data_IF_481622704875
#
_entry.id   IF_481622704875
#
_cell.length_a   1.000
_cell.length_b   1.000
_cell.length_c   1.000
_cell.angle_alpha   90.00
_cell.angle_beta   90.00
_cell.angle_gamma   90.00
#
_symmetry.space_group_name_H-M   'P 1'
#
loop_
_entity.id
_entity.type
_entity.pdbx_description
1 polymer ?
#
# COMPACT_ATOMS: atom_id res chain seq x y z
N UNK A 1 26.52 21.21 -15.79
CA UNK A 1 27.62 21.46 -16.81
C UNK A 1 27.76 22.72 -16.78
N UNK A 2 28.58 22.89 -17.10
CA UNK A 2 29.54 24.18 -16.83
C UNK A 2 30.51 24.23 -18.35
N UNK A 3 30.89 23.39 -18.81
CA UNK A 3 31.62 23.20 -20.14
C UNK A 3 31.26 22.38 -20.43
N UNK A 4 31.40 21.70 -22.04
CA UNK A 4 31.30 20.41 -22.39
C UNK A 4 32.76 20.24 -23.32
N UNK A 5 33.02 19.31 -22.53
CA UNK A 5 34.05 18.22 -22.50
C UNK A 5 34.45 17.13 -23.63
N UNK A 6 34.60 17.01 -24.85
CA UNK A 6 34.62 16.28 -25.83
C UNK A 6 35.51 15.24 -25.80
N UNK A 7 36.30 15.79 -25.31
CA UNK A 7 37.86 14.94 -24.84
C UNK A 7 37.61 13.98 -23.71
N UNK A 8 36.79 13.90 -22.63
CA UNK A 8 36.24 13.02 -21.82
C UNK A 8 35.58 12.28 -22.10
N UNK A 9 34.38 12.62 -23.02
CA UNK A 9 33.23 11.70 -23.89
C UNK A 9 33.96 10.55 -24.77
N UNK A 10 34.89 11.42 -25.57
CA UNK A 10 35.84 10.38 -26.36
C UNK A 10 36.30 9.44 -25.58
N UNK A 11 36.93 9.97 -24.54
CA UNK A 11 37.43 8.93 -23.51
C UNK A 11 36.91 7.55 -23.17
N UNK A 12 35.41 8.28 -22.25
CA UNK A 12 34.63 7.35 -22.01
C UNK A 12 33.94 6.38 -23.03
N UNK A 13 33.86 6.77 -24.27
CA UNK A 13 33.21 5.90 -24.99
C UNK A 13 34.82 4.80 -25.81
N UNK A 14 35.73 4.75 -26.16
CA UNK A 14 36.65 4.72 -26.52
C UNK A 14 37.79 3.83 -25.38
N UNK A 15 37.93 4.48 -24.54
CA UNK A 15 38.60 3.24 -23.38
C UNK A 15 37.72 2.74 -22.46
N UNK A 16 36.70 3.11 -22.23
CA UNK A 16 35.99 2.12 -20.91
C UNK A 16 34.77 1.49 -21.03
N UNK A 17 33.85 2.02 -22.21
CA UNK A 17 32.62 1.34 -22.68
C UNK A 17 32.97 0.31 -24.08
N UNK A 18 34.20 -0.71 -23.67
CA UNK A 18 34.47 -1.44 -24.94
C UNK A 18 34.39 -2.84 -24.30
N UNK A 19 33.92 -3.97 -25.18
CA UNK A 19 33.87 -5.53 -24.68
C UNK A 19 34.52 -5.83 -23.77
N UNK A 20 35.89 -6.19 -23.67
CA UNK A 20 36.89 -6.53 -22.95
C UNK A 20 36.75 -6.19 -22.05
N UNK A 21 36.20 -5.09 -20.87
CA UNK A 21 35.57 -4.48 -19.98
C UNK A 21 34.73 -4.35 -19.68
N UNK A 22 33.64 -5.48 -20.30
CA UNK A 22 31.77 -5.20 -19.67
C UNK A 22 31.95 -6.58 -18.69
N UNK A 23 31.12 -5.84 -17.85
CA UNK A 23 30.52 -6.68 -16.85
C UNK A 23 28.86 -7.29 -17.03
N UNK A 24 28.81 -8.29 -17.53
CA UNK A 24 27.34 -8.51 -17.58
C UNK A 24 26.46 -9.57 -16.38
N UNK A 25 25.34 -9.14 -16.20
CA UNK A 25 24.68 -9.56 -15.25
C UNK A 25 23.10 -10.08 -15.28
N UNK A 26 22.95 -11.43 -15.65
CA UNK A 26 22.01 -11.96 -16.27
C UNK A 26 20.82 -12.59 -14.87
N UNK A 27 19.96 -11.84 -14.94
CA UNK A 27 18.68 -12.35 -13.87
C UNK A 27 17.48 -12.96 -14.01
N UNK A 28 17.29 -14.59 -13.56
CA UNK A 28 15.73 -15.19 -14.23
C UNK A 28 16.16 -17.01 -13.17
N UNK A 29 14.72 -16.89 -13.47
CA UNK A 29 14.60 -18.40 -12.42
C UNK A 29 14.81 -19.30 -12.42
N UNK A 30 15.17 -19.22 -14.44
CA UNK A 30 15.88 -20.45 -14.58
C UNK A 30 16.89 -20.79 -14.55
N UNK A 31 17.67 -20.06 -13.98
CA UNK A 31 19.30 -19.95 -13.59
C UNK A 31 19.66 -21.19 -12.39
N UNK A 32 18.45 -21.49 -11.66
CA UNK A 32 18.77 -21.56 -10.37
C UNK A 32 18.93 -23.09 -10.21
N UNK A 33 19.08 -23.87 -11.56
CA UNK A 33 19.68 -25.12 -11.39
C UNK A 33 20.74 -24.70 -11.43
N UNK A 34 21.51 -23.98 -12.46
CA UNK A 34 23.17 -24.19 -12.41
C UNK A 34 24.05 -23.28 -11.32
N UNK A 35 22.84 -22.61 -10.73
CA UNK A 35 23.81 -21.86 -9.76
C UNK A 35 24.57 -22.47 -8.75
N UNK A 36 25.54 -22.36 -8.65
CA UNK A 36 26.78 -23.21 -7.39
C UNK A 36 27.06 -22.56 -6.53
N UNK A 37 26.72 -21.04 -7.04
CA UNK A 37 27.62 -20.22 -5.86
C UNK A 37 27.06 -19.85 -4.68
N UNK A 38 27.29 -19.34 -3.58
CA UNK A 38 26.20 -18.47 -3.14
C UNK A 38 26.75 -17.10 -2.06
N UNK A 39 26.35 -15.77 -2.33
CA UNK A 39 26.79 -14.58 -2.00
C UNK A 39 26.98 -14.86 -0.32
N UNK A 40 27.50 -14.27 0.17
CA UNK A 40 27.50 -14.37 2.30
C UNK A 40 26.56 -14.16 2.54
N UNK A 41 26.12 -12.96 2.18
CA UNK A 41 25.25 -11.68 3.22
C UNK A 41 23.66 -12.28 2.80
N UNK A 42 23.53 -12.10 1.72
CA UNK A 42 22.13 -12.59 1.37
C UNK A 42 21.81 -13.52 1.18
N UNK A 43 22.61 -14.25 0.40
CA UNK A 43 22.38 -15.84 0.14
C UNK A 43 22.04 -16.05 -1.09
N UNK A 44 22.46 -14.93 -2.00
CA UNK A 44 22.25 -15.33 -3.12
C UNK A 44 23.03 -15.97 -4.05
N UNK A 45 21.91 -17.04 -4.91
CA UNK A 45 22.39 -17.64 -5.70
C UNK A 45 23.18 -17.26 -6.74
N UNK A 46 24.14 -17.82 -7.49
CA UNK A 46 24.64 -17.11 -8.63
C UNK A 46 25.68 -18.26 -9.25
N UNK A 47 26.32 -17.79 -10.32
CA UNK A 47 27.19 -18.70 -11.32
C UNK A 47 27.98 -17.41 -11.71
N UNK A 48 29.13 -17.42 -11.43
CA UNK A 48 30.61 -16.76 -12.50
C UNK A 48 30.54 -17.62 -13.13
N UNK A 49 30.66 -17.06 -14.69
CA UNK A 49 31.58 -17.33 -15.95
C UNK A 49 32.25 -16.15 -16.92
N UNK A 50 33.21 -16.56 -17.20
CA UNK A 50 33.86 -15.37 -18.11
C UNK A 50 33.79 -15.75 -19.60
N UNK A 51 33.18 -14.72 -20.34
CA UNK A 51 32.67 -15.11 -21.48
C UNK A 51 33.64 -15.04 -22.77
N UNK A 52 33.03 -16.09 -23.42
CA UNK A 52 34.46 -16.43 -24.80
C UNK A 52 34.89 -15.34 -25.28
N UNK A 53 36.47 -15.54 -26.00
CA UNK A 53 37.28 -14.78 -26.62
C UNK A 53 35.92 -14.51 -28.15
N UNK A 54 35.82 -15.52 -28.28
CA UNK A 54 34.67 -15.51 -29.62
C UNK A 54 33.62 -14.13 -29.41
N UNK A 55 33.17 -14.52 -28.43
CA UNK A 55 31.91 -13.88 -28.32
C UNK A 55 31.97 -12.24 -27.63
N UNK A 56 33.34 -12.07 -27.55
CA UNK A 56 34.16 -10.87 -27.12
C UNK A 56 34.35 -10.18 -28.78
N UNK A 57 35.52 -11.18 -29.36
CA UNK A 57 35.12 -10.75 -30.37
C UNK A 57 34.37 -10.11 -31.61
N UNK A 58 33.23 -11.00 -31.41
CA UNK A 58 32.13 -10.57 -31.90
C UNK A 58 31.26 -9.46 -32.05
N UNK A 59 31.37 -8.84 -30.20
CA UNK A 59 30.90 -7.44 -30.23
C UNK A 59 31.80 -6.72 -30.38
N UNK A 60 32.97 -6.50 -30.80
CA UNK A 60 34.33 -5.88 -31.18
C UNK A 60 34.05 -5.47 -32.79
N UNK A 61 33.54 -6.34 -32.99
CA UNK A 61 33.15 -6.03 -34.65
C UNK A 61 31.89 -6.04 -35.32
N UNK A 62 30.92 -5.27 -34.19
CA UNK A 62 29.71 -5.06 -34.14
C UNK A 62 29.07 -4.17 -35.51
N UNK A 63 28.42 -4.38 -36.64
CA UNK A 63 28.21 -3.37 -37.32
C UNK A 63 27.20 -1.99 -37.01
N UNK A 64 27.21 -1.42 -37.73
CA UNK A 64 26.20 -0.21 -37.21
C UNK A 64 24.53 -0.25 -37.60
N UNK A 65 23.91 -0.57 -36.93
CA UNK A 65 22.55 -1.24 -36.58
C UNK A 65 21.82 0.61 -37.08
N UNK A 66 21.53 0.70 -38.14
CA UNK A 66 20.50 1.72 -38.46
C UNK A 66 19.37 2.27 -37.71
N UNK A 67 18.82 1.13 -37.03
CA UNK A 67 17.71 1.76 -36.23
C UNK A 67 17.79 2.03 -34.82
N UNK A 68 19.84 2.24 -34.85
CA UNK A 68 19.72 3.25 -33.78
C UNK A 68 19.97 4.72 -34.24
N UNK A 69 19.76 5.52 -33.94
CA UNK A 69 20.18 7.08 -34.21
C UNK A 69 20.03 7.96 -32.64
N UNK A 70 20.45 9.29 -32.71
CA UNK A 70 20.78 9.65 -31.72
C UNK A 70 19.30 10.75 -31.99
N UNK A 71 18.72 10.82 -30.31
CA UNK A 71 17.61 11.41 -30.09
C UNK A 71 17.75 12.67 -31.03
N UNK A 72 16.18 13.05 -31.63
CA UNK A 72 16.01 14.53 -32.18
C UNK A 72 16.18 15.51 -30.73
N UNK A 73 16.54 16.56 -31.39
CA UNK A 73 15.71 17.86 -30.26
C UNK A 73 14.58 17.42 -29.66
N UNK A 74 14.77 17.50 -28.27
CA UNK A 74 13.23 17.96 -27.43
C UNK A 74 12.93 18.79 -27.00
N UNK A 75 11.76 18.57 -28.33
CA UNK A 75 10.41 19.61 -28.09
C UNK A 75 10.19 20.19 -26.82
N UNK A 76 9.94 19.14 -25.73
CA UNK A 76 9.16 19.45 -24.55
C UNK A 76 10.32 20.26 -23.56
N UNK A 77 11.49 20.97 -23.94
CA UNK A 77 12.06 21.90 -23.10
C UNK A 77 11.47 23.21 -22.65
N UNK A 78 10.74 23.47 -21.50
CA UNK A 78 10.60 24.97 -21.10
C UNK A 78 11.50 25.68 -21.26
N UNK A 79 10.94 26.74 -22.18
CA UNK A 79 11.27 28.17 -22.21
C UNK A 79 10.81 29.27 -21.91
N UNK A 80 9.82 29.39 -21.25
CA UNK A 80 8.79 30.08 -20.43
C UNK A 80 8.42 29.93 -19.10
N UNK A 81 8.98 30.81 -18.35
CA UNK A 81 8.96 30.67 -16.48
C UNK A 81 8.13 31.76 -16.08
N UNK A 82 7.36 32.19 -17.01
CA UNK A 82 6.55 33.40 -16.08
C UNK A 82 5.88 32.77 -15.06
N UNK A 83 5.87 33.74 -14.03
CA UNK A 83 4.57 32.97 -12.68
C UNK A 83 3.89 34.03 -13.02
N UNK A 84 2.09 33.53 -12.94
CA UNK A 84 0.91 33.99 -12.31
C UNK A 84 0.46 34.11 -11.21
N UNK A 85 -0.18 35.33 -11.00
CA UNK A 85 -0.68 35.86 -9.67
C UNK A 85 -1.70 35.03 -9.10
N UNK A 86 -1.37 35.41 -7.95
CA UNK A 86 -2.46 34.34 -6.87
C UNK A 86 -3.66 34.59 -6.89
N UNK A 87 -4.90 33.82 -7.17
CA UNK A 87 -5.86 33.67 -6.75
C UNK A 87 -6.65 32.91 -6.30
N UNK A 88 -7.39 33.87 -4.61
CA UNK A 88 -7.84 33.13 -3.45
C UNK A 88 -8.68 32.41 -3.84
N UNK A 89 -8.92 31.12 -4.34
CA UNK A 89 -9.74 30.53 -4.63
C UNK A 89 -9.43 28.82 -4.78
N UNK A 90 -9.16 28.27 -3.54
CA UNK A 90 -9.02 26.40 -3.38
C UNK A 90 -10.11 25.79 -3.40
N UNK A 91 -10.70 24.92 -4.28
CA UNK A 91 -11.88 24.02 -4.38
C UNK A 91 -11.08 22.47 -4.27
N UNK A 92 -11.04 21.87 -3.10
CA UNK A 92 -10.53 20.23 -3.03
C UNK A 92 -11.70 19.73 -3.87
N UNK A 93 -11.14 18.76 -4.59
CA UNK A 93 -12.11 17.34 -4.79
C UNK A 93 -11.57 16.46 -4.05
N UNK A 94 -12.70 15.68 -3.44
CA UNK A 94 -12.61 14.95 -2.46
C UNK A 94 -13.32 13.61 -3.27
N UNK A 95 -12.95 12.77 -4.62
CA UNK A 95 -13.66 11.61 -4.79
C UNK A 95 -12.18 10.63 -5.25
N UNK A 96 -12.40 9.39 -4.75
CA UNK A 96 -11.57 8.03 -5.45
C UNK A 96 -12.37 8.37 -6.70
N UNK A 97 -11.21 8.68 -7.60
CA UNK A 97 -11.30 8.01 -8.72
C UNK A 97 -10.67 6.48 -9.56
N UNK A 98 -11.45 5.67 -10.44
CA UNK A 98 -10.78 4.28 -10.81
C UNK A 98 -9.69 4.59 -11.61
N UNK A 99 -9.86 5.22 -12.80
CA UNK A 99 -8.17 5.93 -13.33
C UNK A 99 -7.90 7.09 -13.26
N UNK A 100 -6.86 7.21 -12.70
CA UNK A 100 -6.18 8.49 -11.98
C UNK A 100 -5.43 8.78 -13.50
N UNK A 101 -5.18 10.15 -14.15
CA UNK A 101 -4.11 10.35 -14.67
C UNK A 101 -3.63 11.82 -13.95
N UNK A 102 -2.50 11.70 -13.67
CA UNK A 102 -1.30 12.89 -13.03
C UNK A 102 -0.53 13.40 -13.87
N UNK A 103 -0.30 14.62 -14.15
CA UNK A 103 0.27 15.34 -14.86
C UNK A 103 0.98 16.64 -14.23
N UNK A 104 2.44 16.83 -14.03
CA UNK A 104 2.91 17.34 -12.76
C UNK A 104 4.21 17.75 -13.82
N UNK A 105 4.73 19.27 -13.52
CA UNK A 105 5.87 19.60 -14.06
C UNK A 105 5.89 21.42 -14.76
N UNK A 106 6.59 21.53 -15.61
CA UNK A 106 6.43 23.19 -16.39
C UNK A 106 5.40 23.51 -16.89
N UNK A 107 4.66 24.51 -16.32
CA UNK A 107 3.39 24.74 -16.92
C UNK A 107 3.23 24.90 -18.45
N UNK A 108 4.41 25.64 -19.05
CA UNK A 108 4.51 25.90 -20.42
C UNK A 108 4.18 24.59 -21.47
N UNK A 109 4.27 23.76 -20.98
CA UNK A 109 4.39 22.44 -22.12
C UNK A 109 3.39 21.66 -21.61
N UNK A 110 2.48 22.03 -20.56
CA UNK A 110 1.56 20.55 -20.16
C UNK A 110 0.48 20.46 -21.00
N UNK A 111 0.16 21.66 -21.52
CA UNK A 111 -1.38 21.69 -22.19
C UNK A 111 -0.69 20.82 -24.15
N UNK A 112 0.13 20.86 -24.23
CA UNK A 112 0.49 20.03 -25.55
C UNK A 112 1.02 18.88 -25.20
N UNK A 113 1.72 18.36 -24.02
CA UNK A 113 1.34 17.01 -23.53
C UNK A 113 -0.08 16.28 -23.02
N UNK A 114 -0.55 16.97 -22.56
CA UNK A 114 -2.55 16.36 -21.97
C UNK A 114 -2.40 16.37 -23.24
N UNK A 115 -2.86 17.21 -24.66
CA UNK A 115 -3.19 16.86 -25.21
C UNK A 115 -2.49 15.78 -26.73
N UNK A 116 -1.62 15.48 -26.46
CA UNK A 116 -1.18 14.21 -26.71
C UNK A 116 -1.68 12.85 -26.43
N UNK A 117 -1.28 12.80 -24.72
CA UNK A 117 -1.76 12.04 -23.72
C UNK A 117 -3.21 11.56 -24.26
N UNK A 118 -4.26 12.70 -24.30
CA UNK A 118 -5.92 11.90 -24.53
C UNK A 118 -5.56 11.64 -26.00
N UNK A 119 -5.22 12.26 -26.88
CA UNK A 119 -5.08 11.72 -28.11
C UNK A 119 -4.78 10.22 -28.49
N UNK A 120 -3.53 9.90 -27.60
CA UNK A 120 -3.21 8.17 -27.31
C UNK A 120 -4.20 7.91 -27.02
N UNK A 121 -4.40 8.37 -25.47
CA UNK A 121 -5.59 7.48 -25.40
C UNK A 121 -7.39 6.89 -25.95
N UNK A 122 -7.39 8.09 -26.71
CA UNK A 122 -8.55 7.74 -27.38
C UNK A 122 -8.33 6.81 -28.82
N UNK A 123 -7.18 6.86 -29.43
CA UNK A 123 -6.67 6.34 -31.04
C UNK A 123 -5.49 5.15 -30.40
N UNK A 124 -6.16 4.69 -29.17
CA UNK A 124 -4.66 3.25 -28.77
C UNK A 124 -5.65 2.16 -29.45
N UNK A 125 -4.54 1.57 -30.36
CA UNK A 125 -4.83 0.36 -30.72
C UNK A 125 -4.14 -0.94 -29.93
N UNK A 126 -4.21 -2.09 -29.76
CA UNK A 126 -3.88 -3.04 -29.65
C UNK A 126 -3.02 -3.98 -30.39
N UNK A 127 -1.68 -3.80 -30.01
CA UNK A 127 -0.71 -4.74 -30.86
C UNK A 127 -0.88 -6.23 -30.01
N UNK A 128 -1.22 -7.56 -30.97
CA UNK A 128 -1.03 -8.51 -30.49
C UNK A 128 0.78 -9.21 -29.68
N UNK A 129 1.69 -8.61 -29.97
CA UNK A 129 3.04 -8.76 -29.08
C UNK A 129 3.07 -8.01 -27.84
N UNK A 130 2.75 -6.54 -27.82
CA UNK A 130 2.89 -5.78 -26.62
C UNK A 130 1.72 -5.86 -26.00
N UNK A 131 -0.05 -7.05 -25.84
CA UNK A 131 -0.99 -7.15 -25.24
C UNK A 131 0.02 -8.66 -24.79
N UNK A 132 0.30 -9.57 -25.28
CA UNK A 132 0.72 -10.85 -24.64
C UNK A 132 2.63 -10.39 -23.67
N UNK A 133 3.02 -9.66 -24.16
CA UNK A 133 3.91 -9.05 -23.25
C UNK A 133 3.47 -8.27 -21.88
N UNK A 134 2.44 -7.48 -22.33
CA UNK A 134 1.47 -6.71 -21.12
C UNK A 134 0.94 -7.53 -20.24
N UNK A 135 0.25 -8.95 -20.78
CA UNK A 135 -0.43 -10.26 -20.10
C UNK A 135 0.33 -10.65 -19.28
N UNK A 136 1.89 -11.26 -19.64
CA UNK A 136 2.28 -11.92 -18.96
C UNK A 136 2.92 -10.66 -17.51
N UNK A 137 3.38 -9.25 -18.00
CA UNK A 137 3.87 -8.55 -16.70
C UNK A 137 2.98 -9.03 -15.38
N UNK A 138 1.85 -8.35 -16.11
CA UNK A 138 0.56 -8.08 -14.67
C UNK A 138 0.37 -9.66 -14.18
N UNK A 139 0.48 -10.76 -14.70
CA UNK A 139 0.75 -11.97 -14.28
C UNK A 139 1.50 -12.21 -12.90
N UNK A 140 2.97 -11.86 -13.55
CA UNK A 140 4.30 -11.75 -12.94
C UNK A 140 3.61 -11.12 -11.86
N UNK A 141 3.43 -9.64 -11.89
CA UNK A 141 3.33 -8.72 -10.80
C UNK A 141 1.82 -9.26 -9.92
N UNK A 142 1.06 -10.16 -10.15
CA UNK A 142 0.38 -11.02 -9.04
C UNK A 142 0.60 -11.94 -8.49
N UNK A 143 1.31 -12.34 -9.34
CA UNK A 143 2.33 -13.59 -8.45
C UNK A 143 3.32 -13.04 -7.77
N UNK A 144 4.13 -12.17 -7.49
CA UNK A 144 4.84 -11.36 -6.99
C UNK A 144 4.35 -10.61 -5.66
N UNK A 145 3.11 -10.68 -5.88
CA UNK A 145 2.04 -10.10 -4.39
C UNK A 145 2.65 -11.09 -3.68
N UNK A 146 2.58 -12.38 -3.76
CA UNK A 146 2.54 -13.41 -2.29
C UNK A 146 4.05 -13.14 -1.66
N UNK A 147 5.28 -12.61 -2.27
CA UNK A 147 6.12 -12.29 -2.18
C UNK A 147 6.40 -11.15 -1.61
N UNK A 148 5.63 -10.34 -1.47
CA UNK A 148 5.41 -8.80 -0.44
C UNK A 148 6.13 -9.49 0.82
N UNK A 149 6.66 -7.69 1.71
CA UNK A 149 6.95 -8.05 2.76
C UNK A 149 6.00 -8.31 3.84
N UNK A 150 5.62 -8.91 4.60
CA UNK A 150 4.46 -9.44 5.74
C UNK A 150 4.01 -8.29 5.77
N UNK A 151 4.54 -7.51 6.46
CA UNK A 151 3.78 -5.85 6.80
C UNK A 151 2.61 -5.77 5.39
N UNK A 152 3.21 -5.75 4.60
CA UNK A 152 2.34 -5.29 2.97
C UNK A 152 1.33 -5.73 2.88
N UNK A 153 1.40 -6.80 3.28
CA UNK A 153 0.30 -7.82 2.72
C UNK A 153 -0.73 -8.15 4.08
N UNK A 154 -0.36 -7.72 5.35
CA UNK A 154 -1.44 -7.58 6.00
C UNK A 154 -1.86 -6.32 5.89
N UNK A 155 -1.65 -5.35 5.55
CA UNK A 155 -2.35 -4.22 5.31
C UNK A 155 -3.42 -4.16 3.66
N UNK A 156 -2.73 -4.83 2.75
CA UNK A 156 -3.41 -5.29 2.21
C UNK A 156 -4.41 -6.20 2.53
N UNK A 157 -4.51 -7.03 3.25
CA UNK A 157 -5.51 -8.10 3.88
C UNK A 157 -6.43 -7.44 4.55
N UNK A 158 -5.93 -6.13 5.09
CA UNK A 158 -7.07 -5.11 6.12
C UNK A 158 -7.90 -4.37 5.04
N UNK A 159 -7.12 -4.04 3.85
CA UNK A 159 -8.13 -3.07 2.96
C UNK A 159 -8.98 -4.23 1.90
N UNK A 160 -8.91 -5.40 1.76
CA UNK A 160 -9.42 -6.65 1.22
C UNK A 160 -10.84 -6.33 2.04
N UNK A 161 -10.50 -7.15 3.36
CA UNK A 161 -11.93 -7.30 4.42
C UNK A 161 -12.49 -5.71 4.62
N UNK A 162 -11.88 -4.49 4.73
CA UNK A 162 -12.51 -3.60 4.95
C UNK A 162 -13.34 -2.99 3.52
N UNK A 163 -13.03 -3.10 2.36
CA UNK A 163 -13.73 -3.08 0.95
C UNK A 163 -14.90 -3.45 0.69
N UNK A 164 -15.80 -2.69 0.82
CA UNK A 164 -17.06 -3.07 -0.06
C UNK A 164 -17.16 -3.69 -1.56
N UNK A 165 -15.92 -3.70 -2.44
CA UNK A 165 -16.43 -4.61 -3.62
C UNK A 165 -14.36 -4.60 -3.44
N UNK A 166 -13.55 -5.54 -3.28
CA UNK A 166 -12.17 -6.07 -3.91
C UNK A 166 -12.01 -7.33 -4.16
N UNK A 167 -11.22 -7.52 -4.81
CA UNK A 167 -10.70 -8.96 -5.95
C UNK A 167 -9.41 -9.82 -5.39
N UNK A 168 -9.66 -10.93 -4.90
CA UNK A 168 -8.63 -11.48 -4.49
C UNK A 168 -7.41 -11.47 -5.60
N UNK A 169 -6.25 -11.69 -5.24
CA UNK A 169 -5.11 -11.84 -6.71
C UNK A 169 -5.39 -13.06 -7.23
N UNK A 170 -5.54 -14.30 -6.23
CA UNK A 170 -5.63 -15.52 -6.67
C UNK A 170 -7.08 -15.78 -7.81
N UNK A 171 -7.95 -14.43 -7.75
CA UNK A 171 -9.44 -14.86 -8.86
C UNK A 171 -8.79 -13.95 -9.87
N UNK A 172 -7.94 -13.24 -9.99
CA UNK A 172 -7.56 -12.11 -10.61
C UNK A 172 -6.73 -12.85 -11.86
N UNK A 173 -5.50 -13.82 -11.11
CA UNK A 173 -4.81 -14.34 -11.39
C UNK A 173 -5.71 -16.01 -12.68
N UNK A 174 -6.65 -16.58 -11.81
CA UNK A 174 -7.77 -17.43 -12.51
C UNK A 174 -8.33 -16.56 -14.24
N UNK A 175 -8.49 -15.36 -13.86
CA UNK A 175 -9.71 -14.28 -14.78
C UNK A 175 -8.20 -13.93 -16.03
N UNK A 176 -6.98 -14.11 -15.46
CA UNK A 176 -6.36 -13.35 -16.39
C UNK A 176 -5.67 -14.71 -17.40
N UNK A 177 -5.84 -15.61 -17.69
CA UNK A 177 -5.46 -16.88 -18.44
C UNK A 177 -6.83 -16.28 -19.85
N UNK A 178 -8.44 -16.26 -19.41
CA UNK A 178 -9.27 -16.45 -20.17
C UNK A 178 -9.12 -15.07 -20.75
N UNK A 179 -8.49 -13.63 -20.49
CA UNK A 179 -8.81 -12.68 -21.14
C UNK A 179 -8.15 -12.21 -22.39
N UNK A 180 -8.52 -12.20 -24.05
CA UNK A 180 -8.09 -12.33 -24.79
C UNK A 180 -7.76 -10.59 -25.18
N UNK A 181 -7.36 -10.52 -26.24
CA UNK A 181 -7.24 -8.70 -26.94
C UNK A 181 -8.65 -8.00 -27.53
N UNK A 182 -9.17 -9.12 -27.62
CA UNK A 182 -10.71 -8.58 -27.99
C UNK A 182 -11.37 -7.74 -26.71
N UNK A 183 -11.18 -8.96 -25.87
CA UNK A 183 -11.85 -8.34 -24.57
C UNK A 183 -11.33 -7.11 -24.25
N UNK A 184 -10.18 -6.85 -24.11
CA UNK A 184 -9.52 -5.29 -23.95
C UNK A 184 -9.76 -4.38 -24.44
N UNK A 185 -9.96 -4.50 -26.32
CA UNK A 185 -10.42 -4.34 -27.07
C UNK A 185 -12.15 -3.39 -26.47
N UNK A 186 -12.98 -4.01 -26.75
CA UNK A 186 -14.27 -3.82 -26.01
C UNK A 186 -14.21 -3.38 -25.07
N UNK A 187 -13.51 -3.19 -23.63
CA UNK A 187 -13.43 -3.31 -22.56
C UNK A 187 -12.86 -1.30 -22.56
N UNK A 188 -12.26 -1.11 -23.44
CA UNK A 188 -11.48 -0.18 -23.83
C UNK A 188 -12.59 0.73 -24.16
N UNK A 189 -13.45 0.34 -25.28
CA UNK A 189 -14.57 1.25 -26.33
C UNK A 189 -15.88 1.08 -25.25
N UNK A 190 -16.40 0.39 -24.12
CA UNK A 190 -16.84 0.19 -23.19
C UNK A 190 -16.92 1.68 -22.37
N UNK A 191 -15.24 1.60 -21.88
CA UNK A 191 -14.84 2.55 -20.78
C UNK A 191 -15.47 3.84 -21.06
N UNK A 192 -14.81 4.26 -22.45
CA UNK A 192 -14.51 5.83 -23.23
C UNK A 192 -15.92 6.19 -23.91
N UNK A 193 -16.92 5.03 -23.54
CA UNK A 193 -18.21 5.67 -24.22
C UNK A 193 -18.79 6.15 -23.14
N UNK A 194 -18.60 6.14 -21.93
CA UNK A 194 -19.35 6.59 -20.37
C UNK A 194 -18.47 6.84 -18.94
N UNK A 195 -18.04 8.06 -19.10
CA UNK A 195 -17.37 8.18 -17.91
C UNK A 195 -18.26 9.93 -17.34
N UNK A 196 -17.11 10.28 -16.04
CA UNK A 196 -17.50 11.26 -15.94
C UNK A 196 -15.56 11.57 -15.72
N UNK A 197 -15.37 13.07 -15.71
CA UNK A 197 -14.00 13.64 -15.22
C UNK A 197 -14.32 14.41 -14.28
N UNK A 198 -13.28 14.01 -13.12
CA UNK A 198 -13.47 15.06 -11.75
C UNK A 198 -11.58 15.35 -12.49
N UNK A 199 -11.28 16.73 -11.79
CA UNK A 199 -10.31 17.26 -12.33
C UNK A 199 -9.52 18.53 -10.90
N UNK A 200 -8.37 18.01 -10.27
CA UNK A 200 -7.92 19.03 -9.75
C UNK A 200 -6.52 19.55 -10.89
N UNK A 201 -6.65 20.58 -10.87
CA UNK A 201 -5.59 21.46 -11.48
C UNK A 201 -5.05 22.66 -10.13
N UNK A 202 -3.64 22.48 -10.34
CA UNK A 202 -3.00 22.80 -9.13
C UNK A 202 -1.85 23.39 -9.38
N UNK A 203 -1.59 24.77 -9.10
CA UNK A 203 0.32 25.13 -9.46
C UNK A 203 0.21 26.70 -10.42
N UNK A 204 1.09 27.04 -11.70
CA UNK A 204 1.18 28.35 -12.29
C UNK A 204 0.21 28.03 -12.97
N UNK A 205 -0.73 28.60 -12.90
CA UNK A 205 -1.99 28.04 -14.25
C UNK A 205 -2.91 29.71 -13.22
N UNK A 206 -3.61 29.88 -14.54
CA UNK A 206 -4.78 31.09 -14.48
C UNK A 206 -6.07 30.26 -13.96
N UNK A 207 -7.21 30.40 -14.00
CA UNK A 207 -8.41 30.13 -14.27
C UNK A 207 -9.10 29.48 -15.25
N UNK A 208 -8.70 30.90 -16.23
CA UNK A 208 -9.43 30.64 -17.12
C UNK A 208 -8.14 29.71 -18.50
N UNK A 209 -7.05 29.41 -18.22
CA UNK A 209 -6.56 28.72 -18.68
C UNK A 209 -6.80 27.20 -18.11
N UNK A 210 -7.22 26.73 -16.62
CA UNK A 210 -7.74 25.34 -16.63
C UNK A 210 -8.97 25.27 -17.15
N UNK A 211 -9.82 25.97 -17.27
CA UNK A 211 -11.24 25.63 -17.83
C UNK A 211 -11.13 25.58 -19.48
N UNK A 212 -9.94 26.40 -20.05
CA UNK A 212 -9.31 25.82 -21.61
C UNK A 212 -8.95 24.52 -21.44
N UNK A 213 -8.15 24.27 -20.61
CA UNK A 213 -7.97 22.62 -20.82
C UNK A 213 -8.87 21.40 -20.31
N UNK A 214 -9.70 21.99 -19.31
CA UNK A 214 -10.77 20.91 -19.45
C UNK A 214 -11.85 20.66 -21.05
N UNK A 215 -12.27 22.10 -21.15
CA UNK A 215 -12.62 22.38 -22.10
C UNK A 215 -12.00 21.47 -23.29
N UNK A 216 -11.07 21.30 -23.68
CA UNK A 216 -10.41 20.63 -24.55
C UNK A 216 -10.17 19.37 -24.55
N UNK A 217 -9.99 18.68 -23.22
CA UNK A 217 -10.63 17.48 -23.20
C UNK A 217 -11.69 16.79 -23.46
N UNK A 218 -12.72 17.57 -23.05
CA UNK A 218 -14.16 17.38 -23.67
C UNK A 218 -14.71 17.52 -24.52
N UNK A 219 -13.92 18.11 -25.12
CA UNK A 219 -14.01 18.34 -26.82
C UNK A 219 -13.54 16.86 -27.59
N UNK A 220 -12.11 16.71 -27.56
CA UNK A 220 -11.34 15.34 -27.94
C UNK A 220 -12.01 14.37 -27.46
N UNK A 221 -12.77 14.13 -26.44
CA UNK A 221 -13.88 12.87 -26.37
C UNK A 221 -14.90 12.71 -26.97
N UNK A 222 -15.60 14.06 -27.18
CA UNK A 222 -17.04 14.35 -27.65
C UNK A 222 -16.64 14.19 -29.24
N UNK A 223 -15.72 14.48 -30.06
CA UNK A 223 -15.51 14.43 -31.46
C UNK A 223 -15.29 13.12 -31.64
N UNK A 224 -14.28 12.24 -31.19
CA UNK A 224 -13.92 10.57 -31.37
C UNK A 224 -14.40 9.60 -31.01
N UNK A 225 -15.15 9.79 -29.31
CA UNK A 225 -15.74 9.16 -28.93
C UNK A 225 -17.19 9.29 -28.74
N UNK A 226 -18.39 8.49 -28.96
CA UNK A 226 -19.66 8.37 -28.40
C UNK A 226 -19.87 8.70 -27.54
N UNK A 227 -19.28 9.71 -26.62
CA UNK A 227 -19.37 10.16 -25.10
C UNK A 227 -20.37 10.10 -24.92
N UNK A 228 -21.00 10.02 -22.99
CA UNK A 228 -22.16 10.49 -22.78
C UNK A 228 -21.68 10.48 -21.24
N UNK A 229 -21.63 12.07 -20.67
CA UNK A 229 -21.57 11.63 -19.27
C UNK A 229 -22.34 11.27 -18.08
N UNK A 230 -21.95 10.14 -17.40
CA UNK A 230 -22.09 9.52 -16.56
C UNK A 230 -23.03 10.24 -15.47
N UNK A 231 -24.50 9.67 -15.11
CA UNK A 231 -25.73 10.39 -14.27
C UNK A 231 -24.81 10.54 -13.03
N UNK A 232 -25.43 11.20 -12.04
CA UNK A 232 -25.06 11.98 -10.53
C UNK A 232 -24.98 10.29 -9.79
N UNK A 233 -26.32 9.84 -10.40
CA UNK A 233 -26.69 8.51 -9.37
C UNK A 233 -26.12 7.77 -9.54
N UNK A 234 -25.17 7.20 -10.32
CA UNK A 234 -23.94 6.45 -10.73
C UNK A 234 -22.80 6.84 -10.84
N UNK A 235 -22.28 7.62 -10.09
CA UNK A 235 -21.12 8.13 -9.45
C UNK A 235 -21.11 7.21 -8.02
N UNK A 236 -20.54 6.15 -8.19
CA UNK A 236 -20.21 4.86 -7.27
C UNK A 236 -19.13 5.77 -6.05
N UNK A 237 -19.29 5.98 -5.16
CA UNK A 237 -17.92 5.86 -3.87
C UNK A 237 -17.95 4.62 -3.35
N UNK A 238 -16.96 3.49 -3.44
CA UNK A 238 -16.89 2.92 -2.72
C UNK A 238 -17.60 3.08 -0.84
N UNK A 239 -17.63 1.60 -0.26
CA UNK A 239 -18.03 2.20 0.69
C UNK A 239 -16.86 1.38 1.55
N UNK A 240 -17.17 1.54 3.27
CA UNK A 240 -16.21 0.66 3.81
C UNK A 240 -17.15 -0.28 4.86
N UNK A 241 -16.53 -1.67 5.13
CA UNK A 241 -17.65 -2.32 5.91
C UNK A 241 -17.44 -1.78 7.35
N UNK A 242 -18.86 -1.01 7.99
CA UNK A 242 -18.69 -1.04 9.48
C UNK A 242 -18.47 -2.22 10.80
N UNK A 243 -17.80 -2.40 11.12
CA UNK A 243 -17.92 -3.08 12.26
C UNK A 243 -18.62 -3.28 13.04
N UNK A 244 -19.05 -4.35 13.99
CA UNK A 244 -20.12 -4.55 14.92
C UNK A 244 -19.20 -3.97 16.21
N UNK A 245 -19.81 -3.41 17.12
CA UNK A 245 -19.80 -2.61 18.92
C UNK A 245 -19.04 -4.12 19.31
N UNK A 246 -18.36 -4.03 20.06
CA UNK A 246 -17.32 -4.87 20.52
C UNK A 246 -16.61 -5.98 19.84
N UNK A 247 -16.95 -5.69 18.47
CA UNK A 247 -16.28 -6.96 17.70
C UNK A 247 -14.41 -7.27 18.10
N UNK A 248 -14.23 -8.33 17.91
CA UNK A 248 -13.09 -8.72 18.05
C UNK A 248 -12.31 -10.01 16.84
N UNK A 249 -12.52 -9.03 15.65
CA UNK A 249 -12.16 -10.49 13.91
C UNK A 249 -10.35 -10.41 14.29
N UNK A 250 -10.10 -11.48 13.39
CA UNK A 250 -8.48 -11.73 13.16
C UNK A 250 -8.63 -13.02 11.58
N UNK A 251 -8.31 -12.34 10.96
CA UNK A 251 -8.04 -13.12 9.19
C UNK A 251 -6.21 -13.21 9.42
N UNK A 252 -6.09 -14.96 9.14
CA UNK A 252 -4.65 -14.96 8.83
C UNK A 252 -4.56 -15.57 7.60
N UNK A 253 -3.07 -14.68 7.47
CA UNK A 253 -2.50 -15.19 5.79
C UNK A 253 -0.44 -15.79 6.31
N UNK A 254 -0.72 -16.67 4.69
CA UNK A 254 0.76 -17.24 4.72
C UNK A 254 1.77 -16.20 4.21
N UNK A 255 2.86 -16.44 3.88
CA UNK A 255 4.36 -15.93 3.98
C UNK A 255 4.72 -16.65 3.38
N UNK A 256 5.32 -17.43 2.45
CA UNK A 256 6.37 -18.46 1.88
C UNK A 256 7.78 -17.82 1.59
N UNK A 257 7.81 -16.07 1.00
CA UNK A 257 8.56 -15.42 1.01
C UNK A 257 9.98 -15.23 1.86
N UNK A 258 9.66 -14.99 3.00
CA UNK A 258 9.98 -14.25 4.48
C UNK A 258 9.69 -15.05 5.42
N UNK A 259 10.56 -15.36 6.49
CA UNK A 259 10.83 -16.00 7.82
C UNK A 259 10.38 -15.14 8.56
N UNK A 260 9.45 -13.56 8.96
CA UNK A 260 8.96 -12.99 9.57
C UNK A 260 7.44 -12.90 9.57
N UNK A 261 6.99 -12.55 10.86
CA UNK A 261 5.70 -12.47 11.15
C UNK A 261 5.00 -11.08 11.14
N UNK A 262 4.10 -10.92 10.61
CA UNK A 262 3.51 -9.65 10.86
C UNK A 262 2.04 -9.55 11.40
N UNK A 263 1.62 -8.28 12.03
CA UNK A 263 0.18 -8.41 12.43
C UNK A 263 -0.31 -6.37 11.81
N UNK A 264 -1.49 -6.38 11.77
CA UNK A 264 -2.01 -5.24 11.47
C UNK A 264 -3.43 -5.69 12.63
N UNK A 265 -3.17 -4.43 13.11
CA UNK A 265 -4.03 -4.61 14.32
C UNK A 265 -5.14 -2.96 13.52
N UNK A 266 -6.38 -3.45 13.19
CA UNK A 266 -7.20 -2.04 12.93
C UNK A 266 -8.23 -1.76 13.94
N UNK A 267 -8.67 -0.85 14.50
CA UNK A 267 -9.36 -0.43 15.37
C UNK A 267 -9.95 0.68 14.84
N UNK A 268 -11.46 0.33 14.14
CA UNK A 268 -12.23 1.16 13.71
C UNK A 268 -13.40 1.92 14.25
N UNK A 269 -12.73 3.53 14.34
CA UNK A 269 -13.31 4.54 15.15
C UNK A 269 -14.82 4.63 14.58
N UNK A 270 -15.12 6.12 13.51
CA UNK A 270 -16.27 6.56 13.11
C UNK A 270 -16.32 6.87 11.99
N UNK A 271 -17.19 7.56 11.01
CA UNK A 271 -17.34 8.21 10.15
C UNK A 271 -16.97 9.54 9.86
N UNK A 272 -16.12 10.51 9.17
CA UNK A 272 -15.25 11.26 9.10
C UNK A 272 -16.22 13.08 9.84
N UNK A 273 -15.86 12.87 10.70
CA UNK A 273 -16.10 14.25 10.97
C UNK A 273 -14.79 14.87 11.10
N UNK A 274 -15.09 16.73 11.37
CA UNK A 274 -13.89 17.68 11.77
C UNK A 274 -13.32 17.48 13.24
N UNK A 275 -14.34 17.18 13.97
CA UNK A 275 -13.68 16.90 15.55
C UNK A 275 -13.18 15.87 15.68
N UNK A 276 -13.86 14.91 15.24
CA UNK A 276 -13.22 13.39 15.20
C UNK A 276 -11.99 13.32 14.18
N UNK A 277 -11.63 14.06 13.40
CA UNK A 277 -10.79 13.46 12.48
C UNK A 277 -9.29 14.54 13.45
N UNK A 278 -9.77 15.74 14.28
CA UNK A 278 -8.93 16.32 14.66
C UNK A 278 -8.68 15.39 16.08
N UNK A 279 -9.49 14.91 16.91
CA UNK A 279 -9.05 14.34 17.83
C UNK A 279 -7.65 13.06 16.98
N UNK A 280 -8.30 12.30 16.08
CA UNK A 280 -7.82 11.46 15.67
C UNK A 280 -6.36 11.74 14.96
N UNK A 281 -6.25 13.16 14.45
CA UNK A 281 -4.98 13.76 14.24
C UNK A 281 -3.90 13.57 15.05
N UNK A 282 -3.78 13.61 16.22
CA UNK A 282 -3.09 13.73 17.34
C UNK A 282 -2.25 12.51 17.69
N UNK A 283 -2.91 11.31 17.30
CA UNK A 283 -1.95 9.92 16.82
C UNK A 283 -0.86 10.14 16.22
N UNK A 284 -0.73 11.02 15.27
CA UNK A 284 -0.09 11.28 14.09
C UNK A 284 0.37 9.92 13.34
N UNK A 285 0.70 9.07 13.77
CA UNK A 285 1.44 7.93 12.65
C UNK A 285 0.95 7.13 12.92
N UNK A 286 -0.40 6.06 13.86
CA UNK A 286 -1.08 5.71 13.94
C UNK A 286 -2.54 5.59 12.89
N UNK A 287 -2.67 6.34 11.94
CA UNK A 287 -3.90 6.71 11.74
C UNK A 287 -4.01 5.82 10.29
N UNK A 288 -5.22 5.02 9.75
CA UNK A 288 -5.98 4.41 8.89
C UNK A 288 -7.25 5.38 8.62
N UNK A 289 -6.94 5.44 7.02
CA UNK A 289 -8.57 6.28 6.48
C UNK A 289 -8.11 5.24 5.30
N UNK A 290 -9.77 5.07 5.01
CA UNK A 290 -10.38 4.60 4.03
C UNK A 290 -11.91 4.72 3.62
N UNK A 291 -12.27 5.23 2.43
CA UNK A 291 -13.79 5.80 1.93
C UNK A 291 -14.78 6.77 3.27
N UNK A 292 -13.56 7.83 3.57
CA UNK A 292 -14.62 7.88 5.15
C UNK A 292 -14.47 7.88 5.67
N UNK A 293 -14.21 6.32 6.40
CA UNK A 293 -14.20 6.16 7.71
C UNK A 293 -12.51 5.94 8.16
N UNK A 294 -12.54 5.94 9.62
CA UNK A 294 -11.14 6.32 10.25
C UNK A 294 -10.47 5.52 11.26
N UNK A 295 -9.60 5.24 11.47
CA UNK A 295 -9.30 4.11 12.61
C UNK A 295 -7.62 4.24 13.17
N UNK A 296 -7.48 3.71 13.81
CA UNK A 296 -6.43 3.32 14.93
C UNK A 296 -5.82 2.36 14.23
N UNK A 297 -4.52 2.26 13.74
CA UNK A 297 -3.62 0.95 12.77
C UNK A 297 -2.22 1.01 13.77
N UNK A 298 -2.16 -0.30 14.20
CA UNK A 298 -0.64 -0.58 14.22
C UNK A 298 -0.20 -1.71 13.85
N UNK A 299 0.74 -1.40 12.85
CA UNK A 299 1.25 -2.59 11.94
C UNK A 299 2.76 -2.71 12.57
N UNK A 300 2.91 -4.16 13.27
CA UNK A 300 4.46 -4.45 13.82
C UNK A 300 4.96 -5.84 12.77
N UNK A 301 6.04 -5.74 12.11
CA UNK A 301 6.90 -7.11 11.56
C UNK A 301 8.23 -7.33 13.05
N UNK A 302 7.52 -8.37 12.77
CA UNK A 302 8.81 -9.12 14.08
C UNK A 302 9.19 -10.73 13.74
N UNK A 303 10.23 -11.37 14.44
CA UNK A 303 10.70 -13.00 14.02
C UNK A 303 9.71 -13.68 15.40
N UNK A 304 9.30 -12.38 16.56
CA UNK A 304 8.59 -12.92 17.13
C UNK A 304 7.19 -13.86 17.01
N UNK A 305 6.86 -15.10 18.21
CA UNK A 305 5.48 -15.55 17.72
C UNK A 305 3.90 -14.55 17.47
N UNK A 306 3.07 -14.54 16.75
CA UNK A 306 2.14 -13.87 16.56
C UNK A 306 1.27 -13.61 17.85
N UNK A 307 1.11 -14.63 18.88
CA UNK A 307 0.58 -14.19 20.07
C UNK A 307 1.18 -12.97 21.23
N UNK A 308 2.77 -13.45 21.01
CA UNK A 308 3.69 -12.76 21.57
C UNK A 308 3.29 -11.16 21.07
N UNK A 309 3.15 -10.81 19.94
CA UNK A 309 3.31 -9.45 19.58
C UNK A 309 1.51 -9.12 19.28
N UNK A 310 0.44 -9.78 19.54
CA UNK A 310 -0.59 -9.24 19.74
C UNK A 310 -0.88 -8.50 21.14
N UNK A 311 -0.14 -9.40 21.95
CA UNK A 311 0.21 -8.97 23.43
C UNK A 311 0.77 -7.85 23.69
N UNK A 312 1.76 -7.80 23.18
CA UNK A 312 2.67 -6.45 23.54
C UNK A 312 1.47 -5.52 22.60
N UNK A 313 1.05 -5.28 21.57
CA UNK A 313 0.30 -4.29 20.75
C UNK A 313 -0.83 -3.81 22.04
N UNK A 314 -1.55 -5.05 22.78
CA UNK A 314 -2.41 -4.75 23.50
C UNK A 314 -2.07 -4.00 24.52
N UNK A 315 -0.84 -4.84 25.46
CA UNK A 315 -0.39 -3.90 26.09
C UNK A 315 0.15 -2.26 25.83
N UNK A 316 0.61 -1.96 25.24
CA UNK A 316 0.75 -0.68 24.41
C UNK A 316 -0.19 0.13 24.40
N UNK A 317 -1.30 -0.83 24.33
CA UNK A 317 -2.44 0.42 23.82
C UNK A 317 -2.96 0.76 24.93
N UNK A 318 -3.17 0.01 26.07
CA UNK A 318 -3.56 0.17 27.11
C UNK A 318 -2.52 1.04 28.09
N UNK A 319 -1.36 1.11 27.62
CA UNK A 319 -0.41 2.28 28.48
C UNK A 319 -0.29 3.51 28.02
N UNK A 320 -1.30 3.80 26.61
CA UNK A 320 -1.21 5.28 26.20
C UNK A 320 -2.37 6.00 27.06
N UNK A 321 -3.61 5.13 27.52
CA UNK A 321 -4.65 6.02 28.49
C UNK A 321 -3.61 6.76 29.63
N UNK A 322 -3.33 5.80 30.29
CA UNK A 322 -1.91 5.97 31.57
C UNK A 322 -1.14 7.69 31.45
N UNK A 323 -0.48 7.26 29.61
CA UNK A 323 0.59 8.16 29.07
C UNK A 323 -0.44 9.75 28.33
N UNK A 324 -1.54 9.54 28.28
CA UNK A 324 -2.62 10.48 27.92
C UNK A 324 -2.48 11.30 29.40
N UNK A 325 -3.30 10.16 30.50
CA UNK A 325 -3.42 11.09 31.86
C UNK A 325 -2.32 11.93 32.24
N UNK A 326 -1.49 11.31 32.45
CA UNK A 326 -0.05 11.92 33.18
C UNK A 326 1.06 12.63 32.36
N UNK A 327 0.61 13.19 31.04
CA UNK A 327 1.37 13.78 30.30
C UNK A 327 1.18 15.43 30.77
N UNK A 328 1.83 16.17 30.79
CA UNK A 328 2.64 17.56 31.37
C UNK A 328 1.64 18.60 30.52
N UNK A 329 0.78 19.39 30.91
CA UNK A 329 0.44 20.61 29.87
C UNK A 329 1.05 21.10 28.60
N UNK A 330 2.49 21.44 28.88
CA UNK A 330 3.02 21.94 27.99
C UNK A 330 3.70 21.23 26.70
N UNK A 331 3.53 19.41 27.54
CA UNK A 331 3.26 18.58 26.40
C UNK A 331 2.48 18.33 25.42
N UNK A 332 1.45 18.30 25.95
CA UNK A 332 -0.10 18.30 25.64
C UNK A 332 -0.18 19.54 24.17
N UNK A 333 0.42 20.51 24.75
CA UNK A 333 0.48 22.19 23.87
C UNK A 333 0.94 21.81 22.72
N UNK A 334 2.53 21.42 23.13
CA UNK A 334 3.53 21.33 21.62
C UNK A 334 2.56 20.01 20.80
N UNK A 335 2.19 19.28 21.37
CA UNK A 335 1.47 18.40 20.34
C UNK A 335 -0.07 18.88 19.19
N UNK A 336 -0.38 19.51 20.12
CA UNK A 336 -1.85 20.68 19.33
C UNK A 336 -0.90 21.18 18.20
N UNK A 337 0.34 21.96 18.55
CA UNK A 337 0.97 22.61 17.34
C UNK A 337 1.19 21.80 16.15
N UNK A 338 0.94 20.57 16.25
CA UNK A 338 1.43 19.99 14.24
C UNK A 338 0.71 20.89 13.57
N UNK A 339 1.20 20.75 12.91
CA UNK A 339 0.38 21.87 11.36
C UNK A 339 -0.30 20.72 10.68
N UNK A 340 -2.08 20.82 11.38
CA UNK A 340 -3.24 20.37 10.80
C UNK A 340 -3.79 21.87 11.44
N UNK A 341 -4.27 22.12 9.82
CA UNK A 341 -4.81 23.19 9.88
C UNK A 341 -6.71 23.54 11.05
N UNK A 342 -6.76 22.59 11.66
CA UNK A 342 -7.92 22.88 12.33
C UNK A 342 -7.94 23.69 13.59
N UNK A 343 -8.50 25.19 13.70
CA UNK A 343 -9.08 25.86 15.08
C UNK A 343 -9.68 24.96 16.25
N UNK A 344 -9.97 23.73 15.44
CA UNK A 344 -10.83 22.93 16.26
C UNK A 344 -9.84 22.21 16.97
N UNK A 345 -8.88 21.64 16.64
CA UNK A 345 -7.36 21.18 17.67
C UNK A 345 -7.08 22.10 18.86
N UNK A 346 -7.05 23.68 18.44
CA UNK A 346 -7.12 24.73 19.35
C UNK A 346 -8.33 24.43 20.48
N UNK A 347 -9.57 24.06 20.76
CA UNK A 347 -10.62 23.83 21.46
C UNK A 347 -10.68 22.44 22.04
N UNK A 348 -9.60 21.35 21.64
CA UNK A 348 -9.36 19.70 21.97
C UNK A 348 -8.83 20.11 23.91
N UNK A 349 -9.65 19.11 24.61
CA UNK A 349 -8.86 19.14 25.57
C UNK A 349 -8.79 17.79 26.35
N UNK A 350 -7.71 17.84 26.91
CA UNK A 350 -6.81 16.17 27.60
C UNK A 350 -8.54 15.35 28.06
N UNK A 351 -9.73 16.19 28.10
CA UNK A 351 -10.30 15.08 28.57
C UNK A 351 -11.87 14.66 27.37
N UNK A 352 -11.12 15.13 26.25
CA UNK A 352 -11.98 14.89 25.25
C UNK A 352 -11.28 13.65 24.28
N UNK A 353 -9.91 13.67 24.32
CA UNK A 353 -9.24 12.96 23.97
C UNK A 353 -9.29 11.51 24.63
N UNK A 354 -9.40 11.59 26.36
CA UNK A 354 -9.25 10.20 27.22
C UNK A 354 -10.80 10.09 27.31
N UNK A 355 -11.76 10.48 26.67
CA UNK A 355 -13.10 10.50 26.71
C UNK A 355 -13.06 9.54 24.94
N UNK A 356 -12.37 10.06 24.05
CA UNK A 356 -12.36 9.25 22.77
C UNK A 356 -11.44 7.91 22.82
N UNK A 357 -10.33 7.74 23.88
CA UNK A 357 -9.80 6.74 23.90
C UNK A 357 -10.21 5.91 24.49
N UNK A 358 -11.21 6.24 25.60
CA UNK A 358 -12.11 4.92 26.79
C UNK A 358 -13.17 4.62 25.85
N UNK A 359 -13.70 5.19 24.51
CA UNK A 359 -14.74 4.64 23.75
C UNK A 359 -14.54 4.03 22.84
N UNK A 360 -13.76 3.92 21.76
CA UNK A 360 -13.09 3.70 20.40
C UNK A 360 -12.06 2.65 20.39
N UNK A 361 -10.88 2.84 21.22
CA UNK A 361 -9.11 2.28 21.63
C UNK A 361 -9.61 1.70 22.66
N UNK A 362 -9.89 1.95 24.19
CA UNK A 362 -9.60 1.30 24.85
C UNK A 362 -10.49 -0.28 25.17
N UNK A 363 -9.12 -0.91 25.42
CA UNK A 363 -9.50 -2.64 25.41
C UNK A 363 -11.21 -3.30 26.17
N UNK A 364 -11.05 -2.21 27.35
CA UNK A 364 -12.63 -2.26 28.00
C UNK A 364 -13.51 -1.79 27.36
N UNK A 365 -13.54 -1.38 26.36
CA UNK A 365 -14.40 -0.64 25.94
C UNK A 365 -15.76 -1.74 24.99
N UNK A 366 -16.61 -1.82 25.53
CA UNK A 366 -17.72 -2.04 24.76
C UNK A 366 -18.25 -2.05 23.11
N UNK A 367 -17.76 -0.70 22.80
CA UNK A 367 -18.03 0.43 21.35
C UNK A 367 -16.34 -0.36 20.54
N UNK A 368 -15.69 -1.16 21.93
CA UNK A 368 -14.10 -1.11 20.59
C UNK A 368 -14.65 -1.77 19.52
N UNK A 369 -14.20 -2.04 18.30
CA UNK A 369 -14.44 -2.36 17.06
C UNK A 369 -13.06 -2.79 16.49
N UNK A 370 -12.49 -3.90 16.66
CA UNK A 370 -11.29 -4.44 16.50
C UNK A 370 -11.02 -5.38 14.92
N UNK A 371 -10.20 -5.09 14.12
CA UNK A 371 -9.82 -5.91 13.23
C UNK A 371 -8.61 -6.59 13.58
N UNK A 372 -7.75 -7.64 13.50
CA UNK A 372 -6.62 -8.11 12.97
C UNK A 372 -6.24 -8.92 12.05
N UNK A 373 -5.20 -8.69 10.95
CA UNK A 373 -4.59 -9.80 10.07
C UNK A 373 -3.17 -9.79 10.18
N UNK A 374 -3.32 -11.37 10.85
CA UNK A 374 -2.03 -12.13 10.74
C UNK A 374 -1.26 -12.25 9.32
N UNK A 375 -0.18 -12.43 9.29
CA UNK A 375 0.90 -13.10 8.73
C UNK A 375 1.72 -13.58 8.89
N UNK A 376 1.75 -15.15 9.17
CA UNK A 376 2.21 -16.30 9.26
C UNK A 376 3.96 -16.86 8.04
N UNK A 377 4.82 -16.73 8.52
CA UNK A 377 5.75 -17.23 7.93
C UNK A 377 5.69 -18.95 7.50
N UNK A 378 5.52 -19.61 6.54
CA UNK A 378 5.54 -20.87 6.24
C UNK A 378 7.01 -21.39 7.06
N UNK A 379 7.64 -21.24 7.67
CA UNK A 379 8.13 -22.24 8.17
C UNK A 379 7.66 -22.54 9.91
N UNK A 380 6.57 -21.81 10.09
CA UNK A 380 5.71 -22.14 10.99
C UNK A 380 4.57 -23.33 10.83
N UNK A 381 4.08 -23.04 9.26
CA UNK A 381 3.14 -23.95 8.75
C UNK A 381 3.44 -25.29 8.59
N UNK A 382 4.81 -25.81 8.94
CA UNK A 382 5.35 -27.24 8.97
C UNK A 382 4.84 -27.93 10.45
N UNK A 383 4.54 -26.62 11.50
CA UNK A 383 4.44 -27.28 13.09
C UNK A 383 2.85 -27.39 12.74
N UNK A 384 2.10 -26.90 12.04
CA UNK A 384 0.62 -26.66 12.56
C UNK A 384 0.17 -27.92 11.66
N UNK A 385 0.71 -28.40 10.56
CA UNK A 385 -0.29 -30.13 9.68
C UNK A 385 0.26 -31.16 10.55
N UNK A 386 0.24 -31.01 12.37
CA UNK A 386 0.21 -31.92 13.16
C UNK A 386 -0.86 -31.70 13.89
N UNK A 387 -1.60 -31.05 13.83
CA UNK A 387 -3.10 -30.59 14.78
C UNK A 387 -4.18 -29.92 13.42
N UNK A 388 -4.86 -30.25 13.01
CA UNK A 388 -6.21 -30.45 12.60
C UNK A 388 -6.94 -30.10 13.40
N UNK A 389 -7.81 -28.78 13.49
CA UNK A 389 -9.44 -28.56 13.09
C UNK A 389 -9.73 -27.11 12.86
N UNK A 390 -10.09 -27.07 11.62
CA UNK A 390 -11.32 -25.95 11.21
C UNK A 390 -10.29 -24.94 11.25
N UNK A 391 -10.78 -24.38 10.11
CA UNK A 391 -10.21 -22.93 9.55
C UNK A 391 -10.98 -22.30 8.51
N UNK A 392 -12.19 -21.70 8.38
CA UNK A 392 -13.14 -21.24 7.25
C UNK A 392 -12.09 -20.39 6.07
N UNK A 393 -12.23 -20.85 5.21
CA UNK A 393 -11.66 -20.48 3.49
C UNK A 393 -12.14 -19.30 3.31
N UNK A 394 -14.01 -18.59 3.58
CA UNK A 394 -14.51 -17.92 2.48
C UNK A 394 -15.10 -16.62 2.68
N UNK A 395 -15.10 -15.90 1.55
CA UNK A 395 -15.85 -14.49 2.76
C UNK A 395 -17.05 -14.51 2.48
N UNK A 396 -17.75 -15.58 1.97
CA UNK A 396 -19.80 -15.60 1.66
C UNK A 396 -20.44 -16.34 3.10
N UNK A 397 -19.21 -17.12 3.85
CA UNK A 397 -19.66 -17.79 4.96
C UNK A 397 -20.14 -16.91 5.73
N UNK A 398 -18.94 -15.73 6.13
CA UNK A 398 -19.27 -14.52 6.76
C UNK A 398 -20.19 -13.50 7.06
N UNK A 399 -20.78 -13.77 5.30
CA UNK A 399 -22.15 -12.48 5.26
C UNK A 399 -23.40 -13.44 5.53
N UNK A 400 -23.17 -14.92 5.76
CA UNK A 400 -24.61 -15.35 6.33
C UNK A 400 -23.98 -15.15 7.63
N UNK A 401 -23.50 -15.78 8.08
CA UNK A 401 -23.19 -15.39 9.79
C UNK A 401 -23.88 -14.38 10.44
N UNK A 402 -23.56 -13.17 9.26
CA UNK A 402 -23.96 -11.40 9.92
C UNK A 402 -25.39 -11.54 9.78
N UNK A 403 -26.45 -12.40 8.64
CA UNK A 403 -27.75 -12.15 8.13
C UNK A 403 -28.86 -13.31 8.90
N UNK A 404 -28.10 -14.11 9.74
CA UNK A 404 -29.33 -15.25 10.37
C UNK A 404 -29.79 -14.51 11.64
N UNK A 405 -31.18 -14.18 11.86
CA UNK A 405 -32.07 -14.65 12.72
C UNK A 405 -32.07 -15.61 13.50
N UNK A 406 -32.50 -15.33 14.86
CA UNK A 406 -32.38 -16.29 16.07
C UNK A 406 -33.79 -17.29 15.92
N UNK A 407 -33.28 -18.57 15.81
CA UNK A 407 -34.21 -19.64 16.47
C UNK A 407 -33.71 -20.21 17.48
N UNK A 408 -33.99 -20.49 18.70
CA UNK A 408 -33.74 -21.58 19.72
C UNK A 408 -33.91 -22.91 19.84
N UNK A 409 -33.04 -23.75 20.42
CA UNK A 409 -33.63 -25.07 21.14
C UNK A 409 -32.34 -25.88 21.42
N UNK A 410 -32.30 -25.70 22.90
CA UNK A 410 -32.41 -26.56 23.82
C UNK A 410 -31.28 -27.88 24.03
N UNK A 411 -30.27 -27.84 24.51
CA UNK A 411 -30.02 -29.04 25.60
C UNK A 411 -29.10 -28.77 26.51
N UNK A 412 -29.07 -29.16 28.30
CA UNK A 412 -28.52 -29.46 29.25
C UNK A 412 -27.83 -30.87 29.16
N UNK A 413 -27.25 -30.95 30.30
CA UNK A 413 -26.68 -32.48 30.85
C UNK A 413 -25.25 -33.02 29.71
N UNK A 414 -24.23 -33.66 30.65
CA UNK A 414 -23.82 -33.62 31.98
C UNK A 414 -22.74 -33.90 31.93
N UNK A 415 -22.07 -34.53 33.24
CA UNK A 415 -20.25 -35.27 33.37
C UNK A 415 -19.26 -34.74 32.61
N UNK A 416 -18.21 -34.82 33.50
CA UNK A 416 -17.14 -35.02 35.16
C UNK A 416 -16.18 -34.22 35.31
N UNK A 417 -16.37 -34.05 36.42
CA UNK A 417 -14.77 -34.02 37.44
C UNK A 417 -14.32 -34.99 37.52
N UNK A 418 -12.83 -34.93 36.87
CA UNK A 418 -11.76 -35.97 37.46
C UNK A 418 -10.52 -35.04 38.21
N UNK A 419 -10.36 -34.77 39.28
CA UNK A 419 -8.94 -34.55 39.85
C UNK A 419 -8.07 -35.73 39.64
N UNK A 420 -7.05 -35.53 38.68
CA UNK A 420 -5.60 -36.56 38.86
C UNK A 420 -4.52 -35.14 39.70
N UNK A 421 -4.42 -35.34 40.76
CA UNK A 421 -3.31 -34.90 41.42
C UNK A 421 -2.26 -36.10 41.04
N UNK A 422 -0.73 -35.50 40.72
CA UNK A 422 0.29 -36.21 41.09
C UNK A 422 1.56 -35.50 41.28
N UNK A 423 2.22 -34.72 42.67
CA UNK A 423 2.72 -34.09 43.39
C UNK A 423 4.14 -35.01 42.52
N UNK A 424 4.96 -33.83 42.06
CA UNK A 424 6.52 -34.13 42.57
C UNK A 424 7.23 -32.73 42.95
N UNK A 425 7.72 -32.49 43.79
CA UNK A 425 8.05 -31.22 45.12
C UNK A 425 9.96 -31.84 44.64
N UNK A 426 10.68 -30.48 44.59
CA UNK A 426 11.82 -30.47 45.09
C UNK A 426 12.82 -29.51 43.66
N UNK A 427 12.84 -28.25 43.58
CA UNK A 427 14.05 -27.60 44.69
C UNK A 427 13.67 -26.04 44.49
N UNK A 428 13.20 -24.90 45.66
CA UNK A 428 14.05 -23.43 45.56
C UNK A 428 14.97 -23.38 45.69
N UNK A 429 15.64 -22.99 44.59
CA UNK A 429 17.40 -21.75 45.12
C UNK A 429 17.41 -20.72 44.03
N UNK A 430 17.31 -19.60 44.72
CA UNK A 430 17.62 -18.02 44.22
C UNK A 430 17.30 -17.66 43.20
N UNK A 431 16.15 -16.41 43.16
CA UNK A 431 16.45 -15.30 43.05
C UNK A 431 15.65 -14.03 43.05
N UNK A 432 15.45 -13.97 44.29
CA UNK A 432 15.11 -12.27 45.07
C UNK A 432 16.43 -11.41 44.71
N UNK A 433 16.21 -10.30 44.15
CA UNK A 433 17.42 -9.07 43.87
C UNK A 433 17.55 -9.01 42.83
N UNK A 434 16.97 -8.40 41.89
CA UNK A 434 17.58 -7.45 40.82
C UNK A 434 16.22 -6.66 40.40
N UNK A 435 15.17 -6.03 41.27
CA UNK A 435 14.40 -4.78 41.40
C UNK A 435 14.94 -3.46 41.86
N UNK A 436 15.93 -3.35 40.42
CA UNK A 436 16.54 -1.57 40.73
C UNK A 436 17.02 -1.23 39.14
N UNK A 437 16.11 -0.20 38.77
CA UNK A 437 16.09 0.93 37.62
C UNK A 437 16.53 0.14 36.31
N UNK A 438 15.91 0.30 35.79
CA UNK A 438 15.79 0.96 34.53
C UNK A 438 14.82 1.55 34.12
N UNK A 439 15.16 2.55 34.13
CA UNK A 439 14.48 3.99 33.79
C UNK A 439 14.63 3.73 31.75
N UNK A 440 13.33 3.14 31.34
CA UNK A 440 13.37 3.36 29.87
C UNK A 440 13.06 4.23 29.43
N UNK A 441 14.72 4.85 28.94
CA UNK A 441 14.16 6.00 27.81
C UNK A 441 13.76 5.28 26.60
N UNK A 442 12.26 6.04 26.61
CA UNK A 442 11.94 5.93 25.19
C UNK A 442 12.44 6.91 24.19
N UNK A 443 12.99 6.00 22.74
CA UNK A 443 14.06 6.84 21.99
C UNK A 443 12.86 8.15 21.55
N UNK A 444 13.55 9.10 21.51
CA UNK A 444 13.43 10.82 20.76
C UNK A 444 12.76 9.83 19.19
N UNK A 445 11.41 10.30 18.78
CA UNK A 445 10.97 10.19 17.65
C UNK A 445 11.72 11.26 16.48
N UNK A 446 13.15 10.20 15.63
CA UNK A 446 13.40 10.97 14.57
C UNK A 446 12.74 10.62 13.48
N UNK A 447 12.23 11.35 12.88
CA UNK A 447 11.71 12.48 11.49
C UNK A 447 11.49 10.55 10.40
N UNK A 448 11.11 9.71 10.46
CA UNK A 448 11.61 9.25 8.71
C UNK A 448 10.51 10.16 8.13
N UNK A 449 11.19 11.01 7.25
CA UNK A 449 10.78 11.45 5.91
C UNK A 449 10.65 10.47 5.09
N UNK A 450 9.66 9.09 4.88
CA UNK A 450 9.43 8.81 3.94
C UNK A 450 8.14 8.28 3.83
N UNK A 451 6.70 8.20 3.74
CA UNK A 451 5.76 8.06 2.98
C UNK A 451 5.54 8.61 1.57
N UNK A 452 5.78 8.32 0.50
CA UNK A 452 5.14 8.68 -0.82
C UNK A 452 3.78 8.33 -0.36
N UNK A 453 2.99 9.34 -1.01
CA UNK A 453 1.42 9.43 -1.37
C UNK A 453 1.29 9.11 -2.62
#
# INVERSE_FOLDING_TARGET
MREFRSDLINELLNEYLIPSKMRVFLTSKEFLSIAREKEKWYGTQYKQEYLSEELIKQYETCEINCELYLPIPNKFIPTDFQLFSKEKNLTRPQIPTKIKLSISGFNHKIKELLNLIIDHMINIKVEVEKFEIIKEKVKQSLQFFRRCVPSAMANSGLTYLTAEYDWNNNELLSCLDDITMHDVESFIARVLKRFYIDSLMYGNLTKNQAIEYMTLVEQKFQEKSFYQPLFPSMWFNQRELILPDGCNYAYTMFNDAYKLNAIVIYLQCFQETLENNALLGLFSYLLWRSCGVQGFSVTVQSTRELGYINQRIELFIDSIRNYISTMSDELFKKQREVPLEAEIIKTLERDDLLRFYDHYISPHSIYRRKLSVHVNSSSFALQMQTNETDTVENKDELTDIIHGESSSIINEEDVAVTTETSHETIQSTETENILAKQEIDLPEFERIDNVYI
#
